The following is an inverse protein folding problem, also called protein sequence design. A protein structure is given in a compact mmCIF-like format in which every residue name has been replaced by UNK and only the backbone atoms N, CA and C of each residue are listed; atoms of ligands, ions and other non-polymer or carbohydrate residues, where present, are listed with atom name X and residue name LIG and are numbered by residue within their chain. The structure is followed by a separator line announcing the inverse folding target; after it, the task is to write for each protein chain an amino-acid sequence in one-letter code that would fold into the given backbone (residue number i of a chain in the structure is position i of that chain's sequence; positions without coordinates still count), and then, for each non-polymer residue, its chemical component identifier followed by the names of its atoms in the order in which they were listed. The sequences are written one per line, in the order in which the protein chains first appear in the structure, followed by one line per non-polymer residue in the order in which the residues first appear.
data_IF_523662495260
#
_entry.id   IF_523662495260
#
_cell.length_a   1.000
_cell.length_b   1.000
_cell.length_c   1.000
_cell.angle_alpha   90.00
_cell.angle_beta   90.00
_cell.angle_gamma   90.00
#
_symmetry.space_group_name_H-M   'P 1'
#
loop_
_entity.id
_entity.type
_entity.pdbx_description
1 polymer ?
#
# COMPACT_ATOMS: atom_id res chain seq x y z
N UNK A 1 18.75 -9.16 -52.88
CA UNK A 1 19.52 -9.78 -51.50
C UNK A 1 19.90 -8.54 -50.66
N UNK A 2 18.08 -8.31 -50.26
CA UNK A 2 18.02 -7.32 -49.08
C UNK A 2 16.80 -7.81 -48.48
N UNK A 3 16.76 -8.59 -47.33
CA UNK A 3 15.24 -8.80 -46.98
C UNK A 3 15.35 -10.09 -45.37
N UNK A 4 17.08 -10.22 -45.64
CA UNK A 4 17.24 -11.68 -44.19
C UNK A 4 18.00 -11.10 -42.62
N UNK A 5 18.59 -8.99 -42.67
CA UNK A 5 18.72 -8.64 -41.86
C UNK A 5 18.16 -8.13 -40.73
N UNK A 6 16.46 -7.93 -41.05
CA UNK A 6 15.64 -7.39 -40.31
C UNK A 6 14.87 -8.09 -39.01
N UNK A 7 14.76 -9.77 -39.64
CA UNK A 7 14.72 -10.40 -38.91
C UNK A 7 15.45 -10.70 -37.25
N UNK A 8 16.96 -11.01 -37.70
CA UNK A 8 17.56 -11.09 -36.95
C UNK A 8 17.68 -10.04 -35.72
N UNK A 9 17.54 -8.84 -36.06
CA UNK A 9 17.96 -7.82 -35.29
C UNK A 9 16.54 -7.55 -34.14
N UNK A 10 15.47 -7.76 -34.49
CA UNK A 10 14.17 -8.44 -33.64
C UNK A 10 14.56 -9.01 -32.82
N UNK A 11 15.01 -10.25 -32.91
CA UNK A 11 15.00 -11.60 -32.62
C UNK A 11 16.18 -11.67 -31.33
N UNK A 12 17.37 -10.98 -31.58
CA UNK A 12 18.28 -10.43 -30.68
C UNK A 12 18.04 -9.41 -29.81
N UNK A 13 17.06 -8.43 -30.28
CA UNK A 13 16.38 -7.51 -29.04
C UNK A 13 15.41 -8.32 -28.15
N UNK A 14 14.19 -8.89 -28.98
CA UNK A 14 13.81 -9.63 -27.72
C UNK A 14 14.50 -10.84 -26.91
N UNK A 15 15.24 -11.36 -27.47
CA UNK A 15 16.15 -11.93 -26.32
C UNK A 15 17.05 -11.70 -25.27
N UNK A 16 16.95 -10.40 -25.23
CA UNK A 16 18.35 -9.47 -24.46
C UNK A 16 17.02 -8.69 -23.44
N UNK A 17 15.79 -8.67 -24.13
CA UNK A 17 14.66 -7.71 -22.91
C UNK A 17 13.94 -8.82 -22.45
N UNK A 18 14.11 -10.19 -22.98
CA UNK A 18 14.01 -11.33 -22.17
C UNK A 18 14.59 -11.72 -20.98
N UNK A 19 15.78 -11.69 -21.47
CA UNK A 19 16.98 -12.15 -20.09
C UNK A 19 16.77 -11.47 -19.20
N UNK A 20 17.00 -9.97 -19.43
CA UNK A 20 17.14 -8.80 -18.09
C UNK A 20 15.75 -9.05 -17.69
N UNK A 21 14.28 -9.21 -18.34
CA UNK A 21 13.36 -9.50 -17.14
C UNK A 21 13.46 -10.63 -16.33
N UNK A 22 14.04 -11.64 -17.03
CA UNK A 22 14.28 -13.16 -15.94
C UNK A 22 15.33 -12.66 -15.30
N UNK A 23 16.56 -12.44 -15.56
CA UNK A 23 17.83 -11.40 -14.32
C UNK A 23 16.72 -10.75 -13.75
N UNK A 24 15.92 -9.66 -13.64
CA UNK A 24 15.43 -8.64 -12.80
C UNK A 24 14.47 -10.12 -11.26
N UNK A 25 13.58 -10.77 -12.15
CA UNK A 25 12.72 -11.44 -11.36
C UNK A 25 14.03 -12.35 -10.64
N UNK A 26 14.28 -12.79 -11.04
CA UNK A 26 15.52 -14.03 -10.53
C UNK A 26 16.39 -13.03 -9.37
N UNK A 27 16.77 -12.08 -9.20
CA UNK A 27 17.29 -11.11 -8.53
C UNK A 27 16.09 -10.36 -7.37
N UNK A 28 14.98 -10.16 -7.75
CA UNK A 28 13.35 -9.56 -7.14
C UNK A 28 13.50 -11.40 -5.97
N UNK A 29 13.74 -12.42 -6.67
CA UNK A 29 13.69 -13.66 -5.96
C UNK A 29 14.40 -14.04 -5.17
N UNK A 30 16.00 -13.88 -5.22
CA UNK A 30 16.89 -14.10 -4.35
C UNK A 30 17.21 -12.99 -3.37
N UNK A 31 16.80 -12.21 -3.59
CA UNK A 31 16.79 -10.39 -2.63
C UNK A 31 15.61 -10.73 -1.81
N UNK A 32 14.58 -11.65 -2.21
CA UNK A 32 13.14 -11.88 -1.76
C UNK A 32 13.52 -13.15 -0.55
N UNK A 33 14.59 -14.25 -0.93
CA UNK A 33 15.20 -14.90 -0.43
C UNK A 33 15.93 -14.65 0.68
N UNK A 34 16.48 -14.00 0.82
CA UNK A 34 17.81 -13.56 1.27
C UNK A 34 17.30 -12.56 2.61
N UNK A 35 15.76 -12.22 2.54
CA UNK A 35 14.82 -11.35 3.85
C UNK A 35 14.25 -12.26 4.44
N UNK A 36 13.77 -13.67 3.55
CA UNK A 36 12.55 -14.14 4.10
C UNK A 36 12.86 -15.78 3.97
N UNK A 37 13.93 -16.03 5.80
CA UNK A 37 14.33 -17.19 6.17
C UNK A 37 13.35 -17.96 6.69
N UNK A 38 12.64 -17.21 7.62
CA UNK A 38 11.86 -16.88 8.36
C UNK A 38 10.20 -16.18 8.44
N UNK A 39 10.14 -16.01 7.38
CA UNK A 39 8.56 -15.28 7.75
C UNK A 39 7.59 -15.70 7.88
N UNK A 40 6.81 -15.87 8.91
CA UNK A 40 5.11 -16.54 9.11
C UNK A 40 4.80 -16.33 8.06
N UNK A 41 3.66 -16.90 7.67
CA UNK A 41 2.57 -17.33 7.06
C UNK A 41 1.47 -17.04 7.62
N UNK A 42 0.41 -15.77 7.20
CA UNK A 42 -1.00 -15.78 7.42
C UNK A 42 -1.68 -16.99 7.15
N UNK A 43 -2.97 -17.63 7.88
CA UNK A 43 -3.31 -18.28 7.15
C UNK A 43 -4.63 -18.03 5.96
N UNK A 44 -5.28 -19.25 5.39
CA UNK A 44 -5.78 -19.39 3.97
C UNK A 44 -7.20 -18.55 4.53
N UNK A 45 -8.09 -18.58 5.70
CA UNK A 45 -8.81 -18.55 6.09
C UNK A 45 -9.64 -16.93 5.82
N UNK A 46 -8.52 -15.79 5.65
CA UNK A 46 -9.38 -14.63 5.28
C UNK A 46 -8.52 -14.12 4.10
N UNK A 47 -9.56 -14.00 3.10
CA UNK A 47 -8.66 -13.18 1.58
C UNK A 47 -9.10 -11.55 1.66
N UNK A 48 -7.73 -10.66 1.27
CA UNK A 48 -8.39 -8.98 1.48
C UNK A 48 -8.79 -8.96 -0.22
N UNK A 49 -9.70 -7.68 -0.07
CA UNK A 49 -10.90 -7.69 -1.75
C UNK A 49 -10.34 -6.14 -1.90
N UNK A 50 -10.78 -5.41 -1.05
CA UNK A 50 -10.13 -4.15 -1.03
C UNK A 50 -9.98 -3.05 0.43
N UNK A 51 -8.79 -2.73 -0.17
CA UNK A 51 -8.73 -1.24 1.03
C UNK A 51 -9.24 -0.12 0.98
N UNK A 52 -9.86 0.52 1.87
CA UNK A 52 -10.00 2.13 1.81
C UNK A 52 -8.84 2.61 2.98
N UNK A 53 -7.38 3.11 2.21
CA UNK A 53 -6.94 3.61 3.82
C UNK A 53 -6.33 5.35 3.80
N UNK A 54 -7.05 5.75 5.00
CA UNK A 54 -6.33 6.58 5.23
C UNK A 54 -5.84 7.57 5.86
N UNK A 55 -4.79 8.06 5.48
CA UNK A 55 -3.21 8.40 6.33
C UNK A 55 -3.44 10.08 6.62
N UNK A 56 -2.99 10.44 7.66
CA UNK A 56 -2.87 11.91 8.18
C UNK A 56 -1.37 12.05 8.16
N UNK A 57 -0.27 12.87 7.54
CA UNK A 57 0.84 12.86 7.38
C UNK A 57 0.53 14.75 7.82
N UNK A 58 1.53 15.14 9.20
CA UNK A 58 1.97 16.21 9.60
C UNK A 58 3.25 16.60 9.78
N UNK A 59 3.87 17.38 8.78
CA UNK A 59 5.02 17.86 9.25
C UNK A 59 5.72 18.07 10.39
N UNK A 60 5.07 18.61 11.18
CA UNK A 60 5.57 19.23 12.92
C UNK A 60 5.70 17.85 13.76
N UNK A 61 4.89 16.40 13.28
CA UNK A 61 4.85 15.31 13.80
C UNK A 61 5.64 14.16 13.64
N UNK A 62 6.06 13.79 14.66
CA UNK A 62 6.80 12.06 14.49
C UNK A 62 6.44 11.05 13.79
N UNK A 63 4.86 11.26 14.29
CA UNK A 63 3.58 9.88 14.27
C UNK A 63 2.77 10.33 12.29
N UNK A 64 1.98 9.17 12.85
CA UNK A 64 1.28 9.18 10.97
C UNK A 64 0.02 8.83 12.15
N UNK A 65 -1.57 9.65 11.56
CA UNK A 65 -2.58 9.11 11.69
C UNK A 65 -2.96 8.02 10.93
N UNK A 66 -3.64 7.10 11.40
CA UNK A 66 -4.05 5.60 9.94
C UNK A 66 -5.53 5.58 10.21
N UNK A 67 -6.51 5.29 9.39
CA UNK A 67 -7.40 4.51 9.42
C UNK A 67 -7.51 3.54 8.20
N UNK A 68 -7.86 2.79 8.82
CA UNK A 68 -7.78 1.21 7.20
C UNK A 68 -9.31 0.78 7.55
N UNK A 69 -9.88 0.37 6.34
CA UNK A 69 -10.76 -0.43 6.34
C UNK A 69 -10.80 -0.87 5.24
N UNK A 70 -10.63 -2.27 5.67
CA UNK A 70 -10.53 -3.92 4.70
C UNK A 70 -11.39 -4.62 4.37
N UNK A 71 -12.20 -4.61 3.28
CA UNK A 71 -12.76 -5.72 3.52
C UNK A 71 -12.39 -7.13 2.71
N UNK A 72 -12.84 -7.96 3.48
CA UNK A 72 -12.57 -9.01 4.17
C UNK A 72 -13.17 -10.52 3.39
N UNK A 73 -12.81 -11.14 2.54
CA UNK A 73 -13.78 -12.87 2.12
C UNK A 73 -13.03 -13.86 3.21
N UNK A 74 -14.44 -14.21 4.02
CA UNK A 74 -14.17 -15.32 4.54
C UNK A 74 -14.16 -16.63 3.74
N UNK A 75 -12.74 -17.18 3.98
CA UNK A 75 -12.67 -18.34 2.61
C UNK A 75 -13.18 -19.40 3.58
N UNK A 76 -13.21 -19.57 5.46
CA UNK A 76 -13.31 -21.00 6.13
C UNK A 76 -14.33 -20.36 7.43
N UNK A 77 -14.98 -21.14 7.94
CA UNK A 77 -15.09 -20.70 9.35
C UNK A 77 -13.98 -20.47 10.76
N UNK A 78 -13.67 -19.56 10.78
CA UNK A 78 -12.79 -19.01 11.80
C UNK A 78 -13.23 -17.60 13.20
N UNK A 79 -12.83 -17.82 14.19
CA UNK A 79 -12.84 -17.09 15.01
C UNK A 79 -11.45 -16.25 14.97
N UNK A 80 -10.43 -16.20 14.19
CA UNK A 80 -9.61 -15.40 14.24
C UNK A 80 -9.12 -14.65 13.45
N UNK A 81 -8.62 -13.61 13.23
CA UNK A 81 -8.08 -12.53 12.24
C UNK A 81 -6.89 -11.97 12.62
N UNK A 82 -5.89 -13.07 11.62
CA UNK A 82 -4.47 -12.36 11.83
C UNK A 82 -3.96 -11.34 10.54
N UNK A 83 -3.23 -10.25 10.76
CA UNK A 83 -2.80 -9.39 9.88
C UNK A 83 -1.46 -9.19 10.28
N UNK A 84 -0.44 -8.87 9.32
CA UNK A 84 1.04 -8.53 9.56
C UNK A 84 0.88 -6.94 10.13
N UNK A 85 1.68 -6.90 11.13
CA UNK A 85 1.98 -5.36 11.46
C UNK A 85 3.03 -5.75 12.46
N UNK A 86 4.26 -4.80 11.98
CA UNK A 86 5.25 -4.46 13.73
C UNK A 86 4.88 -3.75 14.10
N UNK A 87 4.68 -4.63 15.77
CA UNK A 87 4.63 -3.69 17.17
C UNK A 87 5.24 -2.99 17.02
N UNK A 88 6.85 -2.73 16.95
CA UNK A 88 7.22 -1.27 16.82
C UNK A 88 7.48 -0.02 16.17
N UNK A 89 6.51 -0.22 15.46
CA UNK A 89 5.64 1.30 14.37
C UNK A 89 4.25 1.52 14.76
N UNK A 90 3.47 0.35 14.62
CA UNK A 90 1.83 0.07 14.97
C UNK A 90 1.66 0.43 16.19
N UNK A 91 0.36 1.65 16.58
CA UNK A 91 0.22 1.55 17.46
C UNK A 91 -1.71 1.19 17.01
N UNK A 92 -2.56 -0.05 17.25
CA UNK A 92 -3.91 -0.24 17.31
C UNK A 92 -4.30 0.91 18.49
N UNK A 93 -5.28 1.53 17.70
CA UNK A 93 -5.90 2.92 18.91
C UNK A 93 -7.38 1.89 19.12
N UNK A 94 -8.13 1.14 17.97
CA UNK A 94 -9.66 0.78 18.02
C UNK A 94 -9.56 -0.11 16.42
N UNK A 95 -10.65 -0.83 16.76
CA UNK A 95 -11.00 -1.81 15.47
C UNK A 95 -12.77 -2.17 15.77
N UNK A 96 -12.88 -2.56 14.74
CA UNK A 96 -14.78 -2.50 14.52
C UNK A 96 -14.36 -3.66 12.90
N UNK A 97 -15.41 -4.68 13.15
CA UNK A 97 -15.70 -5.32 12.52
C UNK A 97 -17.29 -5.58 12.40
N UNK A 98 -17.74 -5.40 11.06
CA UNK A 98 -19.00 -5.15 10.29
C UNK A 98 -19.80 -6.27 9.40
N UNK A 99 -20.30 -6.70 9.38
CA UNK A 99 -21.58 -7.57 8.72
C UNK A 99 -22.41 -6.59 8.04
N UNK A 100 -22.34 -6.28 6.80
CA UNK A 100 -23.70 -5.67 6.25
C UNK A 100 -24.49 -6.38 5.71
N UNK A 101 -24.48 -7.79 5.98
CA UNK A 101 -25.21 -8.26 5.22
C UNK A 101 -26.83 -8.83 6.27
N UNK A 102 -26.09 -8.75 7.68
CA UNK A 102 -26.83 -8.54 9.02
C UNK A 102 -27.12 -7.55 9.74
N UNK A 103 -26.20 -6.72 9.64
CA UNK A 103 -26.54 -5.25 9.77
C UNK A 103 -25.83 -5.03 11.19
N UNK A 104 -24.63 -6.09 11.55
CA UNK A 104 -23.84 -6.23 12.86
C UNK A 104 -22.86 -5.84 13.06
N UNK A 105 -22.37 -4.69 13.95
CA UNK A 105 -21.18 -4.42 13.96
C UNK A 105 -20.36 -4.39 15.49
N UNK A 106 -19.68 -5.43 15.97
CA UNK A 106 -18.73 -5.33 17.13
C UNK A 106 -17.50 -4.48 17.27
N UNK A 107 -17.52 -3.97 18.32
CA UNK A 107 -16.05 -3.14 18.87
C UNK A 107 -14.94 -4.55 19.07
N UNK A 108 -14.03 -4.67 18.05
CA UNK A 108 -13.04 -5.27 18.52
C UNK A 108 -12.23 -5.30 19.70
N UNK A 109 -11.91 -6.22 20.97
CA UNK A 109 -11.05 -5.63 22.10
C UNK A 109 -9.40 -5.47 21.53
N UNK A 110 -8.77 -5.10 22.16
CA UNK A 110 -7.25 -4.60 21.89
C UNK A 110 -6.46 -6.12 21.09
N UNK A 111 -6.09 -6.45 20.40
CA UNK A 111 -5.43 -6.98 19.55
C UNK A 111 -4.07 -7.90 20.17
N UNK A 112 -3.92 -9.42 20.02
CA UNK A 112 -2.81 -9.76 20.54
C UNK A 112 -1.61 -9.33 19.66
N UNK A 113 -0.35 -8.76 19.98
CA UNK A 113 0.92 -8.44 19.22
C UNK A 113 1.49 -9.56 19.22
N UNK A 114 2.04 -9.96 17.98
CA UNK A 114 3.48 -10.90 17.93
C UNK A 114 4.34 -10.39 17.51
N UNK A 115 5.18 -9.97 18.42
CA UNK A 115 6.44 -9.35 17.84
C UNK A 115 7.46 -10.07 17.09
N UNK A 116 7.36 -11.33 17.50
CA UNK A 116 8.75 -12.01 16.94
C UNK A 116 8.13 -12.39 14.94
N UNK A 117 6.55 -12.71 15.40
CA UNK A 117 6.20 -13.13 13.71
C UNK A 117 5.72 -11.75 12.84
N UNK A 118 5.49 -10.47 13.63
CA UNK A 118 5.06 -9.61 12.99
C UNK A 118 3.41 -9.37 13.13
N UNK A 119 2.94 -9.92 13.87
CA UNK A 119 1.61 -9.95 13.60
C UNK A 119 0.45 -9.84 14.81
N UNK A 120 -0.60 -8.92 14.33
CA UNK A 120 -1.74 -8.70 14.83
C UNK A 120 -3.05 -9.84 15.10
N UNK A 121 -3.67 -9.81 15.98
CA UNK A 121 -4.15 -10.92 16.03
C UNK A 121 -5.56 -10.58 17.07
N UNK A 122 -7.13 -10.90 16.29
CA UNK A 122 -8.30 -10.29 16.50
C UNK A 122 -9.19 -11.76 17.27
N UNK A 123 -9.06 -12.02 18.54
CA UNK A 123 -9.83 -13.39 18.65
C UNK A 123 -11.39 -12.60 18.92
N UNK A 124 -12.07 -13.66 18.11
CA UNK A 124 -13.64 -13.51 17.69
C UNK A 124 -14.63 -14.76 18.62
N UNK A 125 -14.54 -14.79 19.95
CA UNK A 125 -15.04 -16.31 20.75
C UNK A 125 -16.50 -15.90 20.56
N UNK A 126 -17.27 -14.89 20.63
CA UNK A 126 -18.21 -14.86 20.60
C UNK A 126 -19.24 -14.21 18.88
N UNK A 127 -18.27 -14.17 18.30
CA UNK A 127 -18.63 -13.27 17.15
C UNK A 127 -18.02 -14.53 15.85
N UNK A 128 -17.76 -15.45 15.47
CA UNK A 128 -17.09 -16.24 14.45
C UNK A 128 -17.27 -15.55 13.30
N UNK A 129 -16.32 -15.92 12.30
CA UNK A 129 -16.48 -15.77 10.81
C UNK A 129 -16.85 -16.91 9.99
N UNK A 130 -18.36 -16.42 9.17
CA UNK A 130 -18.45 -17.69 8.43
C UNK A 130 -18.11 -17.60 7.32
N UNK A 131 -18.01 -18.96 6.67
CA UNK A 131 -17.11 -19.45 5.58
C UNK A 131 -18.44 -18.38 4.22
N UNK A 132 -17.87 -17.96 3.35
CA UNK A 132 -18.49 -17.43 1.68
C UNK A 132 -19.50 -16.17 2.11
N UNK A 133 -18.85 -15.23 3.69
CA UNK A 133 -18.90 -14.40 4.00
C UNK A 133 -18.17 -12.82 3.89
N UNK A 134 -18.46 -11.73 3.63
CA UNK A 134 -18.12 -10.57 3.40
C UNK A 134 -18.18 -9.69 4.92
N UNK A 135 -17.00 -9.62 5.10
CA UNK A 135 -16.65 -8.50 6.87
C UNK A 135 -15.66 -7.39 6.19
N UNK A 136 -16.23 -6.26 6.64
CA UNK A 136 -15.38 -4.88 6.54
C UNK A 136 -14.97 -4.84 7.91
N UNK A 137 -13.38 -4.85 8.22
CA UNK A 137 -12.49 -4.56 9.46
C UNK A 137 -12.16 -3.58 9.54
N UNK A 138 -12.52 -2.36 10.21
CA UNK A 138 -12.03 -1.05 10.34
C UNK A 138 -10.99 -0.68 11.33
N UNK A 139 -10.04 -0.41 11.17
CA UNK A 139 -8.81 0.20 11.95
C UNK A 139 -8.22 1.41 12.67
N UNK A 140 -8.50 1.90 13.52
CA UNK A 140 -7.38 2.77 13.78
C UNK A 140 -6.47 2.92 14.52
N UNK A 141 -5.36 3.44 13.70
CA UNK A 141 -3.60 3.42 14.56
C UNK A 141 -3.04 4.67 14.20
N UNK A 142 -2.00 4.64 15.35
CA UNK A 142 -1.11 5.33 14.66
C UNK A 142 0.77 4.76 14.41
N UNK A 143 1.16 5.20 13.24
CA UNK A 143 2.67 5.04 12.76
C UNK A 143 3.68 5.95 12.96
N UNK A 144 5.06 5.37 12.86
CA UNK A 144 6.18 6.36 12.65
C UNK A 144 6.84 6.18 11.93
N UNK A 145 7.40 7.57 10.64
CA UNK A 145 7.85 7.35 9.86
C UNK A 145 9.39 6.08 9.68
N UNK A 146 9.82 5.58 9.27
CA UNK A 146 10.89 4.52 9.40
C UNK A 146 12.54 5.67 9.00
N UNK A 147 13.44 4.80 9.96
CA UNK A 147 14.69 5.55 10.25
C UNK A 147 15.92 4.76 9.34
N UNK A 148 15.88 3.46 8.52
CA UNK A 148 16.54 2.30 8.29
C UNK A 148 16.50 2.39 6.51
N UNK A 149 15.86 2.62 5.68
CA UNK A 149 15.76 2.76 4.56
C UNK A 149 14.83 2.30 4.24
N UNK A 150 13.48 1.65 5.13
CA UNK A 150 12.55 0.70 4.71
C UNK A 150 11.01 1.05 5.48
N UNK A 151 9.88 1.19 4.62
CA UNK A 151 9.21 1.57 5.07
C UNK A 151 8.14 2.77 4.74
N UNK A 152 7.52 3.57 5.08
CA UNK A 152 7.61 5.26 4.80
C UNK A 152 8.64 5.66 5.16
N UNK A 153 9.15 6.73 4.36
CA UNK A 153 10.43 7.41 5.50
C UNK A 153 9.88 8.87 5.05
N UNK A 154 10.43 9.54 6.22
CA UNK A 154 10.56 11.28 5.85
C UNK A 154 12.16 12.04 5.95
N UNK A 155 12.20 13.17 4.91
CA UNK A 155 13.40 13.37 4.52
C UNK A 155 13.08 14.51 4.67
N UNK A 156 14.87 15.36 5.11
CA UNK A 156 14.69 16.57 5.36
C UNK A 156 16.16 17.34 4.65
N UNK A 157 16.05 18.03 3.70
CA UNK A 157 17.70 18.32 3.01
C UNK A 157 17.60 19.99 2.80
N UNK A 158 18.32 20.67 2.86
CA UNK A 158 18.08 22.32 2.36
C UNK A 158 18.01 22.46 0.50
N UNK A 159 17.84 21.32 0.02
CA UNK A 159 17.77 21.76 -1.30
C UNK A 159 15.88 21.83 -1.75
N UNK A 160 15.54 20.38 -0.95
CA UNK A 160 14.16 19.40 -1.41
C UNK A 160 13.31 20.44 0.03
N UNK A 161 13.87 20.59 1.15
CA UNK A 161 12.69 20.90 2.21
C UNK A 161 12.78 19.29 2.54
N UNK A 162 11.30 19.32 3.19
CA UNK A 162 10.91 18.17 3.67
C UNK A 162 9.92 17.51 2.52
N UNK A 163 10.41 15.98 2.76
CA UNK A 163 9.84 14.98 1.37
C UNK A 163 9.67 13.54 1.88
N UNK A 164 8.86 12.97 1.73
CA UNK A 164 8.64 11.22 2.05
C UNK A 164 8.17 10.45 0.23
N UNK A 165 9.19 9.53 1.03
CA UNK A 165 9.30 8.24 -0.05
C UNK A 165 9.14 7.06 1.08
N UNK A 166 8.25 5.78 0.01
CA UNK A 166 7.52 4.83 0.73
C UNK A 166 9.17 3.48 -0.29
N UNK A 167 9.49 2.74 0.75
CA UNK A 167 10.14 1.10 -0.04
C UNK A 167 9.38 0.57 1.08
N UNK A 168 8.45 -0.60 0.20
CA UNK A 168 7.44 -1.70 1.21
C UNK A 168 8.25 -2.65 0.73
N UNK A 169 8.82 -2.97 -0.13
CA UNK A 169 9.16 -4.36 -0.28
C UNK A 169 10.47 -4.44 0.17
N UNK A 170 10.56 -6.22 1.05
CA UNK A 170 9.94 -7.05 0.40
C UNK A 170 8.55 -7.13 1.31
N UNK A 171 8.93 -7.00 2.49
CA UNK A 171 7.67 -6.86 3.60
C UNK A 171 7.77 -5.74 4.36
N UNK A 172 7.93 -4.46 4.30
CA UNK A 172 7.90 -3.37 5.19
C UNK A 172 6.16 -2.43 5.07
N UNK A 173 5.59 -2.77 4.53
CA UNK A 173 3.97 -2.40 4.58
C UNK A 173 3.59 -2.15 5.64
N UNK A 174 3.65 -3.53 6.80
CA UNK A 174 3.37 -3.88 7.82
C UNK A 174 3.72 -2.74 8.40
N UNK A 175 5.00 -2.15 8.40
CA UNK A 175 5.58 -0.96 8.90
C UNK A 175 4.64 0.03 9.36
N UNK A 176 3.52 0.62 8.07
CA UNK A 176 3.02 1.70 7.86
C UNK A 176 1.62 1.53 8.13
N UNK A 177 0.97 -0.34 7.88
CA UNK A 177 -0.32 -0.65 8.04
C UNK A 177 -0.36 -1.84 8.34
N UNK A 178 -1.77 -2.14 8.95
CA UNK A 178 -2.06 -3.73 9.72
C UNK A 178 -2.81 -3.88 8.65
N UNK A 179 -1.95 -5.12 8.11
CA UNK A 179 -2.18 -5.60 5.93
C UNK A 179 -1.71 -7.07 5.97
N UNK A 180 -2.67 -7.53 5.06
CA UNK A 180 -2.25 -9.02 4.44
C UNK A 180 -0.85 -9.15 3.63
N UNK A 181 0.15 -8.76 4.18
CA UNK A 181 1.51 -8.27 3.49
C UNK A 181 2.23 -9.44 3.28
N UNK A 182 1.47 -10.37 2.03
CA UNK A 182 2.40 -11.81 1.67
C UNK A 182 2.17 -11.55 -0.06
N UNK A 183 2.87 -11.35 -0.91
CA UNK A 183 3.32 -11.48 -2.62
C UNK A 183 1.92 -12.01 -3.30
N UNK A 184 1.02 -13.46 -2.47
CA UNK A 184 -0.20 -14.23 -2.75
C UNK A 184 -1.60 -13.50 -3.02
N UNK A 185 -1.39 -12.05 -2.04
CA UNK A 185 -2.55 -11.50 -2.52
C UNK A 185 -2.49 -10.20 -2.97
N UNK A 186 -3.67 -10.12 -4.00
CA UNK A 186 -3.41 -8.75 -4.89
C UNK A 186 -4.85 -7.83 -4.77
N UNK A 187 -4.78 -7.25 -4.08
CA UNK A 187 -5.79 -6.73 -3.76
C UNK A 187 -6.00 -5.04 -3.97
N UNK A 188 -7.01 -4.16 -4.27
CA UNK A 188 -7.13 -3.10 -4.97
C UNK A 188 -6.92 -2.21 -3.61
N UNK A 189 -6.38 -0.98 -3.81
CA UNK A 189 -6.24 0.33 -2.58
C UNK A 189 -6.60 1.37 -3.31
N UNK A 190 -7.68 1.96 -1.95
CA UNK A 190 -8.10 3.40 -2.33
C UNK A 190 -7.05 4.01 -1.33
N UNK A 191 -6.68 5.43 -1.61
CA UNK A 191 -5.57 5.86 -0.97
C UNK A 191 -5.75 7.46 -0.35
N UNK A 192 -5.92 7.85 0.60
CA UNK A 192 -6.48 9.08 1.10
C UNK A 192 -5.42 9.77 1.91
N UNK A 193 -4.83 10.84 1.52
CA UNK A 193 -3.64 11.57 2.19
C UNK A 193 -4.55 12.72 2.77
N UNK A 194 -4.37 13.30 4.05
CA UNK A 194 -4.33 13.85 4.68
C UNK A 194 -2.88 15.04 5.18
N UNK A 195 -2.59 16.08 4.00
CA UNK A 195 -1.40 16.16 4.56
C UNK A 195 -1.99 17.60 5.55
N UNK A 196 -0.95 18.02 6.41
CA UNK A 196 -0.81 18.81 7.46
C UNK A 196 0.76 19.46 7.33
N UNK A 197 0.57 20.68 7.46
CA UNK A 197 1.75 21.65 7.60
C UNK A 197 2.68 22.02 6.67
N UNK A 198 4.06 21.75 6.31
CA UNK A 198 4.58 21.95 5.16
C UNK A 198 4.55 20.98 4.12
N UNK A 199 3.57 20.24 4.57
CA UNK A 199 2.90 18.96 3.83
C UNK A 199 1.85 19.51 2.65
N UNK A 200 1.79 19.98 3.02
CA UNK A 200 0.07 20.74 2.73
C UNK A 200 0.65 22.33 1.67
N UNK A 201 2.08 22.55 1.99
CA UNK A 201 2.40 23.59 1.29
C UNK A 201 1.98 23.04 -0.89
N UNK A 202 1.57 24.73 -1.09
CA UNK A 202 1.11 24.12 -2.66
C UNK A 202 2.39 23.52 -3.47
N UNK A 203 3.19 23.74 -3.35
CA UNK A 203 4.79 22.83 -4.07
C UNK A 203 4.93 21.73 -4.08
N UNK A 204 4.35 20.85 -3.27
CA UNK A 204 4.07 19.38 -2.75
C UNK A 204 3.14 18.89 -3.82
N UNK A 205 3.56 18.03 -4.83
CA UNK A 205 3.35 17.27 -5.46
C UNK A 205 3.22 15.75 -5.08
N UNK A 206 2.17 15.16 -5.12
CA UNK A 206 2.00 13.76 -4.40
C UNK A 206 1.92 13.19 -5.97
N UNK A 207 3.14 11.72 -6.04
CA UNK A 207 3.56 11.58 -7.41
C UNK A 207 3.69 9.82 -6.85
N UNK A 208 2.54 9.41 -7.51
CA UNK A 208 2.27 8.10 -7.88
C UNK A 208 3.30 7.37 -8.79
N UNK A 209 4.04 6.76 -8.32
CA UNK A 209 5.27 6.01 -9.62
C UNK A 209 4.99 5.06 -9.84
N UNK A 210 4.61 4.84 -11.44
CA UNK A 210 3.83 3.60 -11.94
C UNK A 210 5.29 3.04 -11.91
N UNK A 211 6.05 2.15 -11.63
CA UNK A 211 6.68 1.01 -11.99
C UNK A 211 6.49 0.10 -12.88
N UNK A 212 6.36 0.58 -14.25
CA UNK A 212 6.09 -0.54 -15.08
C UNK A 212 6.94 -0.12 -16.48
N UNK A 213 8.42 -0.01 -16.72
CA UNK A 213 9.20 0.01 -17.94
C UNK A 213 9.46 1.67 -18.81
N UNK A 214 10.05 2.19 -19.08
CA UNK A 214 10.32 3.19 -19.78
C UNK A 214 10.26 4.58 -19.77
N UNK A 215 10.97 5.31 -20.29
CA UNK A 215 10.87 6.81 -19.87
C UNK A 215 10.75 7.81 -18.86
N UNK A 216 11.96 8.37 -18.99
CA UNK A 216 11.99 9.52 -17.40
C UNK A 216 11.21 10.87 -18.19
N UNK A 217 10.83 11.71 -17.35
CA UNK A 217 9.60 12.84 -16.86
C UNK A 217 9.52 13.57 -17.98
N UNK A 218 8.53 14.67 -17.85
CA UNK A 218 8.71 15.78 -17.08
C UNK A 218 7.17 16.38 -17.37
N UNK A 219 6.76 16.94 -16.17
CA UNK A 219 5.44 17.67 -16.51
C UNK A 219 5.85 19.20 -16.12
N UNK A 220 5.60 20.32 -16.96
CA UNK A 220 5.73 21.44 -17.28
C UNK A 220 4.01 22.13 -16.59
N UNK A 221 4.48 23.36 -15.99
CA UNK A 221 3.45 23.98 -15.48
C UNK A 221 2.77 24.35 -17.27
N UNK A 222 1.68 25.42 -17.40
CA UNK A 222 0.76 26.37 -15.90
C UNK A 222 -0.79 25.86 -16.38
N UNK A 223 -1.25 26.26 -14.90
CA UNK A 223 -2.64 27.34 -14.89
C UNK A 223 -4.04 26.72 -14.70
N UNK A 224 -4.51 26.65 -13.54
CA UNK A 224 -6.35 26.42 -13.27
C UNK A 224 -6.73 25.18 -14.28
N UNK A 225 -7.13 23.88 -13.40
CA UNK A 225 -8.12 23.44 -13.12
C UNK A 225 -8.17 22.35 -12.22
N UNK A 226 -9.15 21.62 -11.56
CA UNK A 226 -8.82 20.69 -10.61
C UNK A 226 -8.42 19.34 -11.62
N UNK A 227 -7.44 18.93 -11.22
CA UNK A 227 -6.83 17.47 -11.69
C UNK A 227 -7.77 16.54 -10.73
N UNK A 228 -8.35 15.58 -10.73
CA UNK A 228 -8.88 14.70 -9.98
C UNK A 228 -7.88 13.44 -10.20
N UNK A 229 -7.19 13.06 -10.14
CA UNK A 229 -6.21 12.11 -10.76
C UNK A 229 -7.22 10.51 -9.90
N UNK A 230 -8.20 10.03 -11.25
CA UNK A 230 -8.36 8.67 -10.86
C UNK A 230 -7.37 7.76 -10.95
N UNK A 231 -6.96 6.66 -10.09
CA UNK A 231 -5.62 6.11 -10.66
C UNK A 231 -6.82 4.66 -10.12
N UNK A 232 -6.59 3.82 -11.78
CA UNK A 232 -6.99 2.09 -11.30
C UNK A 232 -5.57 1.56 -11.48
N UNK A 233 -5.02 1.13 -9.91
CA UNK A 233 -4.14 -0.11 -9.91
C UNK A 233 -4.42 -1.48 -10.66
N UNK A 234 -3.88 -1.56 -11.79
CA UNK A 234 -4.16 -2.76 -12.56
C UNK A 234 -3.07 -4.14 -11.19
N UNK A 235 -3.95 -5.01 -11.72
CA UNK A 235 -3.57 -6.33 -10.59
C UNK A 235 -2.47 -6.67 -10.54
N UNK A 236 -1.64 -6.15 -9.31
CA UNK A 236 -0.19 -6.54 -9.03
C UNK A 236 -0.34 -6.97 -7.25
N UNK A 237 0.58 -7.36 -7.13
CA UNK A 237 1.15 -7.59 -5.68
C UNK A 237 0.89 -6.06 -3.96
N UNK A 238 0.99 -6.49 -3.17
CA UNK A 238 1.06 -4.86 -2.99
C UNK A 238 2.23 -4.48 -2.55
N UNK A 239 2.49 -3.36 -3.82
CA UNK A 239 3.44 -2.67 -4.82
C UNK A 239 2.40 -1.18 -3.65
N UNK A 240 2.20 -0.90 -2.69
CA UNK A 240 1.68 0.54 -2.35
C UNK A 240 3.04 1.73 -2.42
N UNK A 241 3.60 1.93 -4.01
CA UNK A 241 4.51 2.78 -3.80
C UNK A 241 4.10 4.17 -3.95
N UNK A 242 4.27 4.84 -2.54
CA UNK A 242 4.14 6.43 -2.21
C UNK A 242 5.16 7.27 -2.42
N UNK A 243 5.16 8.22 -3.39
CA UNK A 243 6.28 9.38 -3.46
C UNK A 243 6.20 10.77 -3.34
N UNK A 244 5.76 11.40 -2.41
CA UNK A 244 5.49 12.37 -1.80
C UNK A 244 7.05 13.73 -1.87
N UNK A 245 6.87 13.94 -3.41
CA UNK A 245 8.13 15.13 -3.67
C UNK A 245 7.09 16.15 -2.91
N UNK A 246 8.07 17.33 -2.64
CA UNK A 246 8.50 18.63 -2.32
C UNK A 246 8.77 19.29 -3.16
N UNK A 247 8.72 20.35 -3.82
CA UNK A 247 9.37 21.18 -4.52
C UNK A 247 8.99 22.44 -4.15
N UNK A 248 10.35 23.48 -3.92
CA UNK A 248 10.03 24.78 -2.67
C UNK A 248 9.57 25.70 -4.22
N UNK A 249 8.84 26.72 -3.57
CA UNK A 249 7.66 28.19 -3.79
C UNK A 249 6.60 27.79 -4.23
N UNK A 250 5.98 29.10 -3.46
CA UNK A 250 4.30 29.66 -4.30
C UNK A 250 3.18 29.44 -3.98
N UNK A 251 2.71 29.85 -2.57
CA UNK A 251 1.55 29.84 -1.59
C UNK A 251 0.38 29.75 -2.81
N UNK A 252 -0.27 28.62 -1.79
CA UNK A 252 -2.02 28.16 -1.72
C UNK A 252 -2.15 27.03 -1.35
N UNK A 253 -3.17 27.17 -0.43
CA UNK A 253 -3.57 25.60 0.56
C UNK A 253 -4.83 24.85 -0.67
N UNK A 254 -5.12 23.92 -0.78
CA UNK A 254 -5.97 23.27 -1.23
C UNK A 254 -6.10 21.34 -1.07
N UNK A 255 -7.38 21.29 -0.74
CA UNK A 255 -7.85 20.12 -0.67
C UNK A 255 -7.69 19.18 -1.86
N UNK A 256 -7.24 17.47 -1.38
CA UNK A 256 -7.56 16.49 -2.62
C UNK A 256 -8.45 15.28 -1.92
N UNK A 257 -9.24 15.22 -2.69
CA UNK A 257 -10.20 14.10 -2.64
C UNK A 257 -10.28 13.27 -4.01
N UNK A 258 -10.73 11.87 -4.07
CA UNK A 258 -10.44 11.28 -5.09
C UNK A 258 -11.58 10.00 -4.85
N UNK A 259 -12.14 9.77 -5.29
CA UNK A 259 -13.77 8.39 -5.65
C UNK A 259 -13.94 7.84 -6.89
N UNK A 260 -14.07 6.83 -7.12
CA UNK A 260 -14.80 6.40 -8.55
C UNK A 260 -15.64 5.24 -7.99
N UNK A 261 -16.94 4.94 -8.82
CA UNK A 261 -17.84 3.83 -8.23
C UNK A 261 -17.21 2.49 -8.86
N UNK A 262 -17.77 1.38 -8.59
CA UNK A 262 -18.23 0.06 -8.74
C UNK A 262 -19.01 0.41 -10.48
N UNK A 263 -18.47 -0.60 -11.29
CA UNK A 263 -19.08 -0.74 -12.81
C UNK A 263 -19.05 -2.15 -12.62
N UNK A 264 -19.53 -3.32 -12.67
CA UNK A 264 -19.71 -4.86 -12.82
C UNK A 264 -20.64 -4.45 -14.56
N UNK A 265 -19.88 -5.17 -15.12
CA UNK A 265 -20.48 -5.66 -16.20
C UNK A 265 -19.73 -6.71 -16.88
N UNK A 266 -20.46 -8.36 -17.14
CA UNK A 266 -20.23 -9.14 -17.70
C UNK A 266 -19.45 -9.11 -19.37
N UNK A 267 -18.68 -9.50 -19.93
CA UNK A 267 -18.30 -10.97 -20.95
C UNK A 267 -17.15 -11.42 -20.65
#
# INVERSE_FOLDING_TARGET
MKSSFHGHLIHYLLGSYVICICISRALHSAVFAKYCTHCFRLPDTLEPIIYDLKLTLNSDLEYISGQVLIEIQCKQNTSLIQLHGNSLFLNIQHATLENRLTNETIDLKSPMLNWRDEVIEFRLEEWPLKHATVYYLQIWYTTRYADDGHGLMRHQDLERGIWINSLFEPVFARRLLPCFDEPRWRTAFKLELWLIGEFAHSSFTAFQLHHFLSTFLICHWPIHQLLQQNCTAGQGDMHLEILLLARLAGDGSKHYKGHVPLSARND
#
